data_IF_378320503852
#
_entry.id   IF_378320503852
#
_cell.length_a   1.000
_cell.length_b   1.000
_cell.length_c   1.000
_cell.angle_alpha   90.00
_cell.angle_beta   90.00
_cell.angle_gamma   90.00
#
_symmetry.space_group_name_H-M   'P 1'
#
loop_
_entity.id
_entity.type
_entity.pdbx_description
1 polymer ?
#
# COMPACT_ATOMS: atom_id res chain seq x y z
N UNK A 1 1.61 11.90 4.36
CA UNK A 1 1.93 10.37 3.38
C UNK A 1 2.20 9.81 4.35
N UNK A 2 2.24 8.12 4.50
CA UNK A 2 2.61 7.13 5.52
C UNK A 2 3.29 6.44 4.60
N UNK A 3 4.29 5.57 5.04
CA UNK A 3 4.77 4.48 4.74
C UNK A 3 4.62 2.95 5.94
N UNK A 4 5.02 1.93 5.12
CA UNK A 4 5.23 0.74 5.82
C UNK A 4 6.23 0.24 4.77
N UNK A 5 7.28 -0.66 6.16
CA UNK A 5 8.82 -1.25 5.12
C UNK A 5 8.48 -2.33 5.80
N UNK A 6 8.73 -3.84 4.91
CA UNK A 6 9.06 -5.04 5.04
C UNK A 6 9.84 -5.90 4.08
N UNK A 7 10.66 -6.82 4.80
CA UNK A 7 11.32 -8.07 3.75
C UNK A 7 10.21 -9.05 3.25
N UNK A 8 9.55 -8.65 2.07
CA UNK A 8 7.95 -9.30 2.02
C UNK A 8 8.04 -8.67 0.17
N UNK A 9 7.32 -9.65 -0.76
CA UNK A 9 7.67 -8.83 -2.17
C UNK A 9 6.01 -8.37 -2.32
N UNK A 10 4.82 -8.24 -0.92
CA UNK A 10 3.69 -7.28 -0.28
C UNK A 10 3.58 -6.24 0.53
N UNK A 11 3.39 -5.20 0.62
CA UNK A 11 4.24 -4.31 1.50
C UNK A 11 2.72 -3.40 1.98
N UNK A 12 1.96 -3.05 2.95
CA UNK A 12 0.95 -2.51 2.88
C UNK A 12 1.14 -1.30 3.87
N UNK A 13 0.92 0.15 2.93
CA UNK A 13 0.73 1.61 3.74
C UNK A 13 -0.60 1.20 5.00
N UNK A 14 -0.63 1.62 5.77
CA UNK A 14 -1.84 2.18 6.51
C UNK A 14 -2.15 3.83 6.69
N UNK A 15 -3.23 4.22 5.88
CA UNK A 15 -3.79 5.97 6.37
C UNK A 15 -3.73 5.93 7.81
N UNK A 16 -4.56 4.94 8.69
CA UNK A 16 -4.82 5.39 10.03
C UNK A 16 -6.29 5.63 9.87
N UNK A 17 -7.38 5.53 11.12
CA UNK A 17 -8.62 5.71 11.42
C UNK A 17 -8.69 7.16 10.99
N UNK A 18 -9.81 7.18 10.36
CA UNK A 18 -10.33 8.43 10.05
C UNK A 18 -9.75 9.30 8.98
N UNK A 19 -9.19 8.81 8.09
CA UNK A 19 -8.69 8.74 6.80
C UNK A 19 -8.67 7.70 5.96
N UNK A 20 -8.55 7.76 4.53
CA UNK A 20 -8.10 6.73 2.92
C UNK A 20 -6.98 7.73 2.27
N UNK A 21 -6.79 6.53 1.62
CA UNK A 21 -5.85 6.51 0.75
C UNK A 21 -6.27 6.90 -0.48
N UNK A 22 -5.82 7.80 -1.29
CA UNK A 22 -6.08 8.66 -2.34
C UNK A 22 -4.59 8.27 -3.33
N UNK A 23 -3.55 7.74 -3.24
CA UNK A 23 -2.89 7.37 -4.42
C UNK A 23 -1.59 6.60 -3.28
N UNK A 24 -0.65 6.13 -3.91
CA UNK A 24 0.98 5.87 -3.36
C UNK A 24 1.52 4.75 -4.32
N UNK A 25 2.35 4.36 -3.66
CA UNK A 25 3.44 3.61 -4.36
C UNK A 25 3.97 2.50 -3.44
N UNK A 26 5.45 2.61 -4.37
CA UNK A 26 6.08 1.24 -3.43
C UNK A 26 7.98 1.85 -4.03
N UNK A 27 8.96 1.66 -3.24
CA UNK A 27 10.58 1.41 -3.44
C UNK A 27 11.06 0.50 -2.94
N UNK A 28 12.14 0.32 -3.09
CA UNK A 28 13.21 -1.12 -2.62
C UNK A 28 14.41 -1.45 -3.03
N UNK A 29 14.32 -2.51 -2.77
CA UNK A 29 15.49 -3.08 -3.59
C UNK A 29 15.36 -4.39 -4.71
N UNK A 30 13.97 -4.29 -4.73
CA UNK A 30 13.23 -4.98 -5.71
C UNK A 30 12.46 -3.85 -6.72
N UNK A 31 12.55 -4.52 -8.02
CA UNK A 31 11.48 -3.91 -8.74
C UNK A 31 9.83 -4.06 -8.31
N UNK A 32 9.18 -2.77 -8.76
CA UNK A 32 7.82 -2.75 -7.98
C UNK A 32 7.12 -3.32 -9.82
N UNK A 33 6.63 -4.28 -9.19
CA UNK A 33 5.65 -5.04 -10.67
C UNK A 33 4.13 -3.95 -10.61
N UNK A 34 3.83 -3.33 -9.21
CA UNK A 34 2.31 -2.83 -9.19
C UNK A 34 2.03 -2.04 -7.42
N UNK A 35 1.05 -1.66 -7.92
CA UNK A 35 0.67 -0.72 -6.53
C UNK A 35 -0.66 -0.33 -6.63
N UNK A 36 -1.58 -0.59 -5.65
CA UNK A 36 -3.31 0.01 -5.78
C UNK A 36 -3.66 0.00 -4.85
N UNK A 37 -4.88 0.78 -4.31
CA UNK A 37 -5.67 0.90 -3.53
C UNK A 37 -6.06 -0.17 -2.90
N UNK A 38 -6.32 -0.67 -1.16
CA UNK A 38 -6.55 -1.83 -0.36
C UNK A 38 -7.58 -1.72 0.61
N UNK A 39 -8.06 -2.80 0.72
CA UNK A 39 -9.33 -2.70 2.08
C UNK A 39 -8.48 -2.90 3.23
N UNK A 40 -7.80 -3.66 3.48
CA UNK A 40 -7.03 -4.17 4.42
C UNK A 40 -5.60 -4.08 4.55
N UNK A 41 -5.06 -4.14 5.79
CA UNK A 41 -4.11 -4.53 5.93
C UNK A 41 -2.99 -5.48 5.53
N UNK A 42 -3.97 -6.62 4.65
CA UNK A 42 -3.04 -8.03 3.92
C UNK A 42 -3.31 -7.47 2.85
N UNK A 43 -3.48 -6.52 2.17
CA UNK A 43 -3.40 -6.39 0.51
C UNK A 43 -4.79 -6.58 0.13
N UNK A 44 -5.86 -6.94 0.53
CA UNK A 44 -7.09 -7.13 -0.68
C UNK A 44 -7.20 -5.93 -1.56
N UNK A 45 -6.72 -6.30 -2.65
CA UNK A 45 -7.11 -4.73 -3.66
C UNK A 45 -9.01 -4.49 -3.48
N UNK A 46 -8.85 -2.78 -3.40
CA UNK A 46 -10.23 -2.05 -3.70
C UNK A 46 -10.81 -2.45 -4.71
N UNK A 47 -12.39 -2.28 -4.78
CA UNK A 47 -12.87 -2.62 -6.18
C UNK A 47 -13.95 -1.13 -6.14
N UNK A 48 -14.15 -1.25 -7.66
CA UNK A 48 -15.12 -0.28 -8.08
C UNK A 48 -16.21 0.51 -6.92
N UNK A 49 -16.55 -0.58 -5.88
CA UNK A 49 -17.63 -0.88 -4.77
C UNK A 49 -17.06 -0.22 -3.59
N UNK A 50 -15.84 -0.21 -3.58
CA UNK A 50 -15.30 -0.01 -2.46
C UNK A 50 -14.98 1.91 -2.27
N UNK A 51 -15.22 2.27 -1.34
CA UNK A 51 -15.38 3.40 -0.76
C UNK A 51 -13.98 3.88 0.34
N UNK A 52 -13.85 5.48 0.04
CA UNK A 52 -12.63 5.40 0.92
C UNK A 52 -11.37 4.14 1.12
N UNK A 53 -11.14 3.44 0.66
CA UNK A 53 -9.71 2.53 0.85
C UNK A 53 -9.11 3.39 1.85
N UNK A 54 -8.76 2.68 2.94
CA UNK A 54 -7.66 3.23 4.28
C UNK A 54 -6.01 2.60 4.13
N UNK A 55 -5.92 1.77 2.87
CA UNK A 55 -4.65 1.33 2.49
C UNK A 55 -3.99 1.28 1.26
N UNK A 56 -2.69 1.17 0.87
CA UNK A 56 -2.20 1.03 -0.12
C UNK A 56 -1.24 0.25 -0.46
N UNK A 57 -1.29 -0.65 -1.46
CA UNK A 57 -0.85 -1.83 -1.05
C UNK A 57 0.48 -1.88 -2.95
N UNK A 58 1.93 -2.21 -2.27
CA UNK A 58 2.92 -1.98 -3.28
C UNK A 58 3.16 -3.42 -3.62
N UNK A 59 3.22 -3.92 -4.41
CA UNK A 59 3.94 -5.72 -5.08
C UNK A 59 5.09 -5.39 -5.77
N UNK A 60 6.11 -6.07 -5.29
CA UNK A 60 7.68 -6.35 -6.17
C UNK A 60 7.84 -7.75 -6.34
N UNK A 61 8.34 -7.65 -7.74
CA UNK A 61 9.29 -8.88 -7.95
C UNK A 61 9.60 -10.14 -6.97
N UNK A 62 10.24 -9.48 -5.87
CA UNK A 62 10.30 -11.00 -4.56
C UNK A 62 10.63 -10.38 -3.25
N UNK A 63 10.16 -10.71 -2.19
CA UNK A 63 10.49 -10.62 -0.90
C UNK A 63 11.87 -11.01 -0.19
N UNK A 64 12.92 -10.69 -1.27
CA UNK A 64 14.13 -11.21 -0.14
C UNK A 64 14.68 -10.45 0.12
N UNK A 65 14.29 -8.69 -0.01
CA UNK A 65 15.02 -7.33 0.56
C UNK A 65 13.90 -6.52 0.83
N UNK A 66 14.33 -5.67 1.75
CA UNK A 66 13.11 -4.29 2.33
C UNK A 66 12.97 -3.67 1.08
N UNK A 67 11.63 -3.66 1.05
CA UNK A 67 10.79 -3.29 0.68
C UNK A 67 9.62 -2.36 1.12
N UNK A 68 9.78 -0.82 0.71
CA UNK A 68 8.66 -0.03 1.35
C UNK A 68 7.45 0.37 0.67
N UNK A 69 6.48 0.56 0.88
CA UNK A 69 5.02 0.67 0.24
C UNK A 69 4.72 1.96 0.78
N UNK A 70 3.98 3.14 0.03
CA UNK A 70 3.80 4.55 0.27
C UNK A 70 2.27 4.78 0.10
N UNK A 71 1.93 5.62 1.09
CA UNK A 71 -0.11 6.32 0.97
C UNK A 71 0.66 7.44 0.99
N UNK A 72 -0.81 8.15 0.25
CA UNK A 72 -0.86 9.60 0.40
C UNK A 72 -2.57 9.32 0.58
N UNK A 73 -2.44 9.93 2.37
CA UNK A 73 -3.80 9.98 2.84
C UNK A 73 -3.85 11.54 2.52
N UNK A 74 -5.78 11.06 3.00
CA UNK A 74 -6.27 12.36 3.17
C UNK A 74 -7.49 11.86 4.31
N UNK A 75 -8.16 12.85 4.75
CA UNK A 75 -9.18 13.00 6.01
C UNK A 75 -10.67 12.87 5.43
N UNK A 76 -11.12 11.47 5.60
CA UNK A 76 -12.72 11.15 5.35
C UNK A 76 -13.45 12.13 5.07
#
# INVERSE_FOLDING_TARGET
MRTATATSGKVTADCLAGNHATGGGGFGGNNLDGSYPSTDATGTPATAASTNPRFWTATFASGNMSNTAYAICVPN
#
